data_IF_868301766944
#
_entry.id   IF_868301766944
#
_cell.length_a   1.000
_cell.length_b   1.000
_cell.length_c   1.000
_cell.angle_alpha   90.00
_cell.angle_beta   90.00
_cell.angle_gamma   90.00
#
_symmetry.space_group_name_H-M   'P 1'
#
loop_
_entity.id
_entity.type
_entity.pdbx_description
1 polymer ?
#
# COMPACT_ATOMS: atom_id res chain seq x y z
N UNK A 1 60.61 -29.88 22.78
CA UNK A 1 59.87 -28.47 23.02
C UNK A 1 59.08 -29.35 23.50
N UNK A 2 58.30 -28.78 24.56
CA UNK A 2 57.22 -29.32 25.28
C UNK A 2 56.93 -27.97 25.90
N UNK A 3 55.21 -27.65 25.44
CA UNK A 3 54.25 -26.72 25.87
C UNK A 3 53.05 -26.69 25.15
N UNK A 4 51.98 -27.77 25.66
CA UNK A 4 51.20 -27.72 27.29
C UNK A 4 50.95 -26.32 27.92
N UNK A 5 50.42 -25.40 27.19
CA UNK A 5 49.20 -24.98 27.84
C UNK A 5 48.20 -25.35 28.28
N UNK A 6 47.90 -25.76 29.69
CA UNK A 6 47.04 -26.16 30.43
C UNK A 6 45.56 -25.82 29.93
N UNK A 7 44.95 -26.47 30.59
CA UNK A 7 43.56 -26.66 30.45
C UNK A 7 43.23 -25.92 31.43
N UNK A 8 42.10 -25.36 31.73
CA UNK A 8 41.47 -24.66 33.21
C UNK A 8 40.20 -24.96 32.80
N UNK A 9 39.33 -25.88 33.65
CA UNK A 9 37.84 -25.72 34.06
C UNK A 9 37.55 -25.22 35.20
N UNK A 10 36.70 -24.30 34.24
CA UNK A 10 36.40 -23.01 35.30
C UNK A 10 34.78 -23.90 35.54
N UNK A 11 34.40 -24.52 36.48
CA UNK A 11 32.84 -24.28 37.48
C UNK A 11 31.98 -23.91 37.51
N UNK A 12 31.12 -24.82 36.89
CA UNK A 12 29.23 -24.78 36.86
C UNK A 12 29.01 -24.71 38.49
N UNK A 13 27.98 -23.66 37.91
CA UNK A 13 27.32 -23.07 39.37
C UNK A 13 25.91 -23.28 38.69
N UNK A 14 24.76 -24.02 39.55
CA UNK A 14 23.52 -24.10 39.49
C UNK A 14 22.65 -22.74 39.93
N UNK A 15 21.60 -22.24 38.93
CA UNK A 15 20.99 -21.45 39.66
C UNK A 15 19.73 -21.84 39.96
N UNK A 16 18.70 -22.11 40.92
CA UNK A 16 17.60 -22.52 41.05
C UNK A 16 16.45 -21.80 40.60
N UNK A 17 15.26 -22.48 39.43
CA UNK A 17 13.92 -22.51 40.15
C UNK A 17 13.12 -21.00 39.74
N UNK A 18 12.50 -21.12 39.33
CA UNK A 18 10.90 -21.30 38.76
C UNK A 18 10.55 -20.96 37.20
N UNK A 19 9.77 -21.48 36.48
CA UNK A 19 8.76 -21.34 35.69
C UNK A 19 7.92 -22.43 35.47
N UNK A 20 6.84 -21.73 35.98
CA UNK A 20 5.20 -22.67 36.27
C UNK A 20 4.82 -22.76 34.97
N UNK A 21 5.11 -24.35 34.09
CA UNK A 21 4.43 -24.57 33.54
C UNK A 21 2.63 -24.16 33.20
N UNK A 22 2.39 -23.43 32.36
CA UNK A 22 0.98 -23.19 32.27
C UNK A 22 0.92 -24.09 31.20
N UNK A 23 0.07 -24.81 31.42
CA UNK A 23 -1.17 -26.08 30.33
C UNK A 23 -2.07 -25.06 29.97
N UNK A 24 -1.90 -25.40 29.00
CA UNK A 24 -3.17 -25.23 28.00
C UNK A 24 -3.49 -24.88 26.36
N UNK A 25 -3.29 -26.32 25.99
CA UNK A 25 -3.74 -26.05 24.38
C UNK A 25 -5.34 -26.96 24.25
N UNK A 26 -5.65 -26.26 23.50
CA UNK A 26 -6.94 -26.87 23.11
C UNK A 26 -8.35 -25.74 22.63
N UNK A 27 -8.74 -25.48 21.83
CA UNK A 27 -9.47 -26.37 20.44
C UNK A 27 -9.80 -25.23 19.76
N UNK A 28 -10.44 -25.57 18.49
CA UNK A 28 -11.26 -24.83 17.62
C UNK A 28 -11.98 -23.66 17.27
N UNK A 29 -12.41 -23.11 16.35
CA UNK A 29 -12.79 -23.17 15.27
C UNK A 29 -12.60 -22.40 14.04
N UNK A 30 -12.62 -22.33 13.16
CA UNK A 30 -12.70 -22.01 12.04
C UNK A 30 -13.94 -21.80 11.59
N UNK A 31 -14.71 -20.15 11.58
CA UNK A 31 -15.67 -19.53 10.69
C UNK A 31 -15.47 -18.19 10.00
N UNK A 32 -14.66 -17.93 8.58
CA UNK A 32 -15.32 -16.44 8.15
C UNK A 32 -15.15 -16.96 6.34
N UNK A 33 -16.55 -17.87 6.47
CA UNK A 33 -17.15 -17.90 4.82
C UNK A 33 -17.88 -17.18 4.43
N UNK A 34 -18.15 -16.23 3.94
CA UNK A 34 -19.41 -15.73 3.02
C UNK A 34 -19.45 -14.35 2.83
N UNK A 35 -18.98 -13.99 1.35
CA UNK A 35 -19.35 -13.06 0.36
C UNK A 35 -18.85 -13.08 -0.87
N UNK A 36 -18.25 -14.15 -1.63
CA UNK A 36 -18.28 -13.84 -3.10
C UNK A 36 -19.51 -14.75 -3.89
N UNK A 37 -20.07 -14.35 -4.37
CA UNK A 37 -21.05 -14.25 -5.49
C UNK A 37 -22.15 -13.35 -5.58
N UNK A 38 -21.80 -12.58 -6.37
CA UNK A 38 -23.05 -12.43 -7.49
C UNK A 38 -22.53 -11.07 -8.73
N UNK A 39 -21.31 -11.97 -9.78
CA UNK A 39 -21.30 -11.38 -10.89
C UNK A 39 -22.49 -12.44 -12.38
N UNK A 40 -23.12 -11.73 -12.31
CA UNK A 40 -23.70 -12.09 -13.91
C UNK A 40 -25.62 -11.84 -13.95
N UNK A 41 -26.01 -10.86 -14.38
CA UNK A 41 -27.06 -10.49 -15.23
C UNK A 41 -26.95 -9.20 -15.97
N UNK A 42 -26.30 -9.31 -17.08
CA UNK A 42 -26.53 -8.31 -17.82
C UNK A 42 -27.01 -9.34 -19.50
N UNK A 43 -28.17 -9.29 -19.31
CA UNK A 43 -28.94 -9.22 -20.65
C UNK A 43 -30.07 -8.78 -21.22
N UNK A 44 -29.73 -7.99 -22.44
CA UNK A 44 -30.98 -6.60 -22.88
C UNK A 44 -31.92 -6.88 -23.42
N UNK A 45 -33.06 -6.01 -23.34
CA UNK A 45 -33.84 -5.99 -24.01
C UNK A 45 -35.36 -4.92 -23.36
N UNK A 46 -34.76 -3.57 -25.00
CA UNK A 46 -35.95 -2.92 -25.74
C UNK A 46 -37.36 -2.93 -25.30
N UNK A 47 -37.65 -1.51 -25.67
CA UNK A 47 -38.92 -1.44 -26.23
C UNK A 47 -39.78 -0.46 -25.32
N UNK A 48 -40.05 0.54 -25.18
CA UNK A 48 -41.73 1.30 -25.65
C UNK A 48 -42.20 2.58 -23.99
N UNK A 49 -42.27 3.77 -24.84
CA UNK A 49 -43.56 4.59 -24.68
C UNK A 49 -44.29 5.04 -23.44
N UNK A 50 -43.53 5.90 -22.94
CA UNK A 50 -44.74 7.27 -23.11
C UNK A 50 -45.88 7.45 -22.06
N UNK A 51 -45.98 7.98 -21.02
CA UNK A 51 -46.92 9.15 -20.72
C UNK A 51 -47.42 9.45 -19.45
N UNK A 52 -47.09 10.90 -18.82
CA UNK A 52 -47.82 12.12 -18.85
C UNK A 52 -48.13 11.59 -17.11
N UNK A 53 -48.77 12.74 -16.71
CA UNK A 53 -49.06 14.10 -16.38
C UNK A 53 -49.20 14.36 -14.33
N UNK A 54 -48.95 15.32 -14.01
CA UNK A 54 -49.89 16.21 -13.36
C UNK A 54 -48.92 17.13 -12.36
N UNK A 55 -48.89 18.47 -12.01
CA UNK A 55 -49.46 19.47 -11.59
C UNK A 55 -49.60 20.08 -10.14
N UNK A 56 -49.15 21.28 -9.73
CA UNK A 56 -49.56 21.77 -8.67
C UNK A 56 -49.01 23.52 -8.88
N UNK A 57 -49.78 24.70 -8.76
CA UNK A 57 -49.73 26.09 -8.92
C UNK A 57 -49.31 26.07 -7.52
N UNK A 58 -48.90 27.55 -7.62
CA UNK A 58 -49.47 28.96 -6.87
C UNK A 58 -48.68 29.94 -7.11
N UNK A 59 -49.43 31.16 -6.72
CA UNK A 59 -49.04 32.62 -7.02
C UNK A 59 -49.71 33.55 -5.86
N UNK A 60 -49.09 34.48 -6.15
CA UNK A 60 -49.24 36.03 -5.35
C UNK A 60 -47.71 36.13 -3.92
N UNK A 61 -47.79 37.33 -3.95
CA UNK A 61 -47.93 38.65 -4.58
C UNK A 61 -47.06 39.76 -4.05
N UNK A 62 -46.46 40.94 -4.99
CA UNK A 62 -45.83 42.24 -4.95
C UNK A 62 -45.62 42.62 -3.63
N UNK A 63 -44.35 43.91 -3.21
CA UNK A 63 -44.27 45.05 -3.88
C UNK A 63 -43.12 45.33 -3.55
N UNK A 64 -41.90 45.90 -4.16
CA UNK A 64 -41.45 47.11 -4.80
C UNK A 64 -40.10 47.83 -4.79
N UNK A 65 -39.55 48.01 -5.78
CA UNK A 65 -39.10 49.73 -6.18
C UNK A 65 -38.66 50.23 -4.98
N UNK A 66 -37.29 51.18 -5.14
CA UNK A 66 -36.41 51.00 -6.53
C UNK A 66 -35.52 51.99 -6.35
N UNK A 67 -33.87 51.72 -6.27
CA UNK A 67 -33.34 52.33 -6.92
C UNK A 67 -32.35 51.84 -7.84
N UNK A 68 -32.74 52.27 -9.27
CA UNK A 68 -31.78 52.45 -9.89
C UNK A 68 -30.23 52.86 -10.13
N UNK A 69 -29.37 52.68 -10.41
CA UNK A 69 -28.42 52.95 -11.32
C UNK A 69 -27.76 51.95 -12.56
N UNK A 70 -28.93 51.62 -13.48
CA UNK A 70 -28.47 50.95 -14.66
C UNK A 70 -26.57 51.05 -15.09
N UNK A 71 -25.93 50.40 -15.62
CA UNK A 71 -25.53 49.54 -16.66
C UNK A 71 -24.69 48.65 -16.47
N UNK A 72 -25.34 47.00 -17.09
CA UNK A 72 -25.32 46.56 -18.07
C UNK A 72 -25.05 44.77 -17.72
N UNK A 73 -25.18 43.28 -18.41
CA UNK A 73 -26.65 43.85 -19.07
C UNK A 73 -27.38 42.03 -19.19
N UNK A 74 -28.46 42.06 -18.70
CA UNK A 74 -29.56 40.98 -19.27
C UNK A 74 -28.60 39.40 -19.55
N UNK A 75 -28.80 38.70 -18.49
CA UNK A 75 -30.23 37.43 -18.30
C UNK A 75 -30.02 36.76 -19.35
N UNK A 76 -30.19 35.43 -18.69
CA UNK A 76 -30.38 34.29 -20.34
C UNK A 76 -31.06 34.47 -21.56
N UNK A 77 -30.53 34.67 -22.52
CA UNK A 77 -30.92 34.25 -23.67
C UNK A 77 -30.73 32.63 -23.68
N UNK A 78 -31.90 31.79 -23.85
CA UNK A 78 -32.01 30.65 -24.94
C UNK A 78 -31.08 29.51 -25.08
N UNK A 79 -30.85 28.51 -24.74
CA UNK A 79 -30.70 27.50 -24.82
C UNK A 79 -31.56 27.44 -26.76
N UNK A 80 -30.84 28.35 -27.46
CA UNK A 80 -30.65 28.17 -28.73
C UNK A 80 -29.47 27.31 -29.50
N UNK A 81 -29.96 25.87 -29.46
CA UNK A 81 -29.16 25.34 -29.95
C UNK A 81 -29.22 25.68 -31.48
N UNK A 82 -28.14 26.56 -31.84
CA UNK A 82 -27.69 26.94 -32.85
C UNK A 82 -26.63 25.76 -33.66
N UNK A 83 -27.38 25.83 -35.19
CA UNK A 83 -26.50 24.54 -35.99
C UNK A 83 -25.24 24.96 -36.16
N UNK A 84 -24.72 24.78 -35.39
CA UNK A 84 -23.24 24.43 -35.95
C UNK A 84 -22.99 23.04 -36.29
N UNK A 85 -23.13 23.73 -38.10
CA UNK A 85 -22.32 22.93 -39.14
C UNK A 85 -21.48 21.82 -38.18
N UNK A 86 -21.78 20.38 -38.28
CA UNK A 86 -21.35 19.04 -38.24
C UNK A 86 -19.87 19.31 -39.27
N UNK A 87 -19.39 19.61 -38.70
CA UNK A 87 -17.93 20.01 -39.16
C UNK A 87 -17.09 19.13 -39.09
N UNK A 88 -16.37 17.59 -39.61
CA UNK A 88 -15.96 16.49 -39.88
C UNK A 88 -14.76 16.10 -38.64
N UNK A 89 -13.69 17.37 -38.15
CA UNK A 89 -12.96 17.76 -37.19
C UNK A 89 -13.59 17.55 -35.85
N UNK A 90 -15.07 17.63 -35.01
CA UNK A 90 -15.61 17.63 -33.55
C UNK A 90 -15.46 15.84 -33.80
N UNK A 91 -15.95 14.93 -34.65
CA UNK A 91 -16.09 13.78 -34.31
C UNK A 91 -14.70 12.95 -34.46
N UNK A 92 -13.50 14.02 -35.02
CA UNK A 92 -12.50 12.93 -35.03
C UNK A 92 -12.16 13.61 -33.69
N UNK A 93 -12.27 14.93 -32.96
CA UNK A 93 -11.80 15.18 -31.44
C UNK A 93 -12.34 14.77 -30.68
N UNK A 94 -13.67 13.96 -30.81
CA UNK A 94 -14.12 13.24 -29.94
C UNK A 94 -13.28 11.97 -29.53
N UNK A 95 -13.32 10.99 -30.91
CA UNK A 95 -12.17 10.03 -31.32
C UNK A 95 -11.05 9.92 -30.67
N UNK A 96 -10.12 10.55 -30.94
CA UNK A 96 -9.04 10.90 -30.39
C UNK A 96 -9.00 11.31 -29.37
N UNK A 97 -10.04 12.32 -28.72
CA UNK A 97 -9.91 12.32 -27.18
C UNK A 97 -10.13 10.74 -26.17
N UNK A 98 -11.38 10.06 -27.06
CA UNK A 98 -11.50 9.27 -26.26
C UNK A 98 -10.07 7.97 -26.18
N UNK A 99 -10.01 7.91 -27.57
CA UNK A 99 -8.75 7.05 -27.84
C UNK A 99 -7.55 7.08 -27.24
N UNK A 100 -7.10 8.63 -26.99
CA UNK A 100 -6.14 8.51 -26.02
C UNK A 100 -6.42 8.49 -23.89
N UNK A 101 -7.56 9.21 -24.23
CA UNK A 101 -8.20 8.30 -22.47
C UNK A 101 -7.90 6.81 -22.46
N UNK A 102 -8.95 6.21 -23.10
CA UNK A 102 -8.45 4.31 -23.62
C UNK A 102 -7.01 3.99 -23.22
N UNK A 103 -6.15 4.87 -23.67
CA UNK A 103 -4.74 3.90 -24.17
C UNK A 103 -4.03 4.41 -22.95
N UNK A 104 -4.33 5.54 -22.13
CA UNK A 104 -3.88 5.67 -20.99
C UNK A 104 -4.53 4.68 -19.90
N UNK A 105 -5.78 4.75 -19.94
CA UNK A 105 -6.09 3.63 -18.53
C UNK A 105 -5.85 1.96 -19.11
N UNK A 106 -5.18 1.48 -20.32
CA UNK A 106 -5.00 0.22 -20.29
C UNK A 106 -3.22 0.20 -20.28
N UNK A 107 -2.53 1.15 -20.64
CA UNK A 107 -0.99 1.57 -20.28
C UNK A 107 -0.55 1.73 -19.20
N UNK A 108 -0.98 0.84 -17.90
CA UNK A 108 -0.55 1.10 -16.49
C UNK A 108 0.63 0.35 -16.76
N UNK A 109 1.84 0.59 -16.36
CA UNK A 109 2.80 -0.36 -15.96
C UNK A 109 2.75 -1.14 -14.41
N UNK A 110 3.26 -2.29 -14.93
CA UNK A 110 2.68 -3.33 -14.15
C UNK A 110 3.99 -3.15 -12.95
N UNK A 111 3.40 -2.49 -11.87
CA UNK A 111 3.92 -2.76 -10.36
C UNK A 111 4.74 -3.90 -10.12
N UNK A 112 5.76 -4.20 -10.41
CA UNK A 112 6.02 -5.58 -10.11
C UNK A 112 6.15 -6.18 -8.46
N UNK A 113 4.94 -7.19 -7.81
CA UNK A 113 5.17 -7.44 -6.64
C UNK A 113 6.89 -7.88 -6.13
N UNK A 114 6.47 -7.77 -5.19
CA UNK A 114 8.41 -7.62 -4.55
C UNK A 114 8.54 -9.34 -4.28
N UNK A 115 10.16 -9.34 -5.07
CA UNK A 115 10.38 -10.71 -4.78
C UNK A 115 11.38 -10.97 -3.82
N UNK A 116 10.97 -12.05 -2.83
CA UNK A 116 11.24 -12.39 -1.54
C UNK A 116 12.68 -13.48 -1.90
N UNK A 117 12.46 -14.34 -2.91
CA UNK A 117 14.17 -15.07 -3.17
C UNK A 117 15.33 -14.38 -3.57
N UNK A 118 14.83 -12.74 -3.97
CA UNK A 118 15.86 -11.43 -4.72
C UNK A 118 16.20 -11.16 -3.28
N UNK A 119 14.94 -10.48 -2.34
CA UNK A 119 15.71 -10.02 -1.47
C UNK A 119 16.55 -10.51 -0.31
N UNK A 120 16.09 -12.04 -0.20
CA UNK A 120 16.88 -12.90 0.60
C UNK A 120 18.66 -12.73 -0.06
N UNK A 121 18.85 -13.18 -1.39
CA UNK A 121 20.14 -12.76 -2.17
C UNK A 121 20.44 -11.47 -1.50
N UNK A 122 19.98 -10.47 -1.40
CA UNK A 122 20.28 -8.79 -1.60
C UNK A 122 20.36 -9.22 0.03
N UNK A 123 19.71 -9.37 0.84
CA UNK A 123 19.84 -9.42 2.41
C UNK A 123 20.72 -10.38 2.40
N UNK A 124 21.61 -11.18 2.49
CA UNK A 124 23.11 -11.68 2.11
C UNK A 124 24.07 -11.19 1.86
N UNK A 125 23.88 -10.69 0.89
CA UNK A 125 24.99 -9.40 0.22
C UNK A 125 24.87 -8.48 0.82
N UNK A 126 24.46 -7.80 1.50
CA UNK A 126 24.36 -6.50 1.93
C UNK A 126 24.31 -6.35 3.33
N UNK A 127 22.95 -7.10 4.47
CA UNK A 127 22.54 -6.71 5.71
C UNK A 127 22.66 -7.76 6.60
N UNK A 128 22.97 -8.70 6.03
CA UNK A 128 23.37 -10.04 7.11
C UNK A 128 24.66 -9.74 7.63
N UNK A 129 25.72 -9.03 7.24
CA UNK A 129 27.21 -8.78 8.20
C UNK A 129 26.62 -8.38 9.32
N UNK A 130 25.68 -7.54 9.85
CA UNK A 130 25.24 -6.72 11.01
C UNK A 130 23.67 -7.19 11.54
N UNK A 131 23.21 -8.12 10.29
CA UNK A 131 22.45 -8.01 10.98
C UNK A 131 21.74 -9.59 10.84
N UNK A 132 22.50 -10.74 10.77
CA UNK A 132 22.67 -11.64 11.03
C UNK A 132 21.60 -12.57 12.02
N UNK A 133 20.61 -13.55 11.61
CA UNK A 133 19.31 -14.13 12.51
C UNK A 133 18.70 -12.69 12.79
N UNK A 134 18.40 -12.20 12.62
CA UNK A 134 17.39 -10.75 12.47
C UNK A 134 17.68 -9.93 13.87
N UNK A 135 19.23 -10.17 14.61
CA UNK A 135 19.75 -9.64 15.28
C UNK A 135 20.82 -8.23 14.73
N UNK A 136 21.56 -7.18 15.62
CA UNK A 136 22.66 -6.17 15.22
C UNK A 136 23.56 -6.04 15.82
N UNK A 137 24.49 -6.64 15.01
CA UNK A 137 25.89 -6.85 15.48
C UNK A 137 26.65 -5.44 16.37
N UNK A 138 25.88 -3.78 15.73
CA UNK A 138 26.41 -2.64 15.95
C UNK A 138 25.46 -1.82 17.47
N UNK A 139 24.31 -1.91 17.19
CA UNK A 139 23.30 -1.49 18.32
C UNK A 139 22.33 -2.86 18.66
N UNK A 140 22.24 -3.59 20.34
CA UNK A 140 22.20 -4.83 20.64
C UNK A 140 20.60 -5.02 20.90
N UNK A 141 19.71 -3.65 21.18
CA UNK A 141 18.63 -3.33 21.30
C UNK A 141 17.88 -3.18 19.90
N UNK A 142 17.85 -2.63 18.80
CA UNK A 142 18.05 -2.36 17.97
C UNK A 142 17.76 -3.47 16.15
N UNK A 143 17.22 -4.74 16.66
CA UNK A 143 17.30 -5.90 16.09
C UNK A 143 15.66 -5.85 15.00
N UNK A 144 16.16 -6.51 14.11
CA UNK A 144 15.33 -6.81 12.97
C UNK A 144 14.13 -7.99 13.55
N UNK A 145 14.28 -8.36 14.99
CA UNK A 145 12.96 -8.78 15.59
C UNK A 145 11.49 -8.29 15.54
N UNK A 146 10.35 -9.07 15.52
CA UNK A 146 9.20 -8.60 15.34
C UNK A 146 8.68 -7.70 16.52
N UNK A 147 9.41 -7.78 17.67
CA UNK A 147 8.93 -7.41 19.15
C UNK A 147 9.69 -5.54 18.50
N UNK A 148 11.08 -5.76 18.59
CA UNK A 148 11.85 -4.78 18.41
C UNK A 148 11.91 -3.65 17.03
N UNK A 149 11.03 -4.30 16.40
CA UNK A 149 10.58 -3.41 15.22
C UNK A 149 9.25 -2.48 15.71
N UNK A 150 8.31 -3.27 16.53
CA UNK A 150 6.94 -2.68 16.81
C UNK A 150 6.98 -1.99 17.91
N UNK A 151 8.38 -2.24 18.84
CA UNK A 151 8.27 -1.57 19.98
C UNK A 151 9.26 0.07 19.36
N UNK A 152 9.74 0.30 18.70
CA UNK A 152 10.54 1.17 18.18
C UNK A 152 9.91 1.67 16.21
N UNK A 153 8.06 1.60 16.40
CA UNK A 153 7.45 1.77 15.47
C UNK A 153 7.54 1.24 14.19
N UNK A 154 8.93 0.56 13.53
CA UNK A 154 9.51 -0.10 12.38
C UNK A 154 8.88 -1.26 12.14
N UNK A 155 7.68 -1.41 12.40
CA UNK A 155 6.88 -3.19 11.97
C UNK A 155 5.95 -2.47 10.57
N UNK A 156 6.62 -1.83 9.82
CA UNK A 156 5.99 -1.42 8.38
C UNK A 156 7.16 -1.23 7.43
N UNK A 157 6.77 -2.14 6.64
CA UNK A 157 7.42 -1.57 4.99
C UNK A 157 8.10 -0.59 4.36
N UNK A 158 7.12 0.37 4.39
CA UNK A 158 7.63 1.84 3.98
C UNK A 158 8.96 2.53 4.63
N UNK A 159 8.50 2.28 6.45
CA UNK A 159 9.90 2.57 7.34
C UNK A 159 10.93 1.94 7.47
N UNK A 160 11.20 0.54 7.27
CA UNK A 160 12.11 -0.08 6.60
C UNK A 160 12.76 0.36 5.13
N UNK A 161 11.77 0.22 4.30
CA UNK A 161 12.61 0.80 3.02
C UNK A 161 13.32 2.35 3.12
N UNK A 162 12.34 3.29 3.74
CA UNK A 162 13.20 4.76 3.85
C UNK A 162 14.66 4.66 5.15
N UNK A 163 15.09 3.45 5.80
CA UNK A 163 15.65 3.52 6.71
C UNK A 163 16.40 2.85 5.81
N UNK A 164 16.58 1.60 5.16
CA UNK A 164 17.09 0.84 4.04
C UNK A 164 17.89 1.98 3.06
N UNK A 165 17.31 3.28 2.48
CA UNK A 165 17.39 3.90 1.58
C UNK A 165 18.67 4.75 2.00
N UNK A 166 18.36 5.30 3.01
CA UNK A 166 18.70 6.83 3.53
C UNK A 166 20.13 6.31 5.06
N UNK A 167 20.07 4.94 5.50
CA UNK A 167 20.48 4.70 6.22
C UNK A 167 20.61 5.39 7.60
N UNK A 168 21.04 5.09 8.83
CA UNK A 168 21.06 5.97 10.23
C UNK A 168 22.08 5.29 10.94
N UNK A 169 22.65 6.64 11.62
CA UNK A 169 24.13 6.58 12.44
C UNK A 169 25.34 5.51 11.96
N UNK A 170 25.77 4.98 12.67
CA UNK A 170 26.02 3.66 11.91
C UNK A 170 25.62 2.51 10.88
N UNK A 171 24.50 2.74 10.47
CA UNK A 171 23.76 2.05 9.38
C UNK A 171 24.44 2.57 7.93
N UNK A 172 24.87 2.42 7.12
CA UNK A 172 25.27 3.14 5.61
C UNK A 172 23.97 3.30 4.66
N UNK A 173 23.67 4.32 4.07
CA UNK A 173 22.58 4.53 3.36
C UNK A 173 22.77 3.23 1.57
N UNK A 174 22.28 2.69 1.61
CA UNK A 174 21.86 1.92 0.11
C UNK A 174 21.11 2.54 -0.73
N UNK A 175 20.59 3.64 -0.64
CA UNK A 175 19.73 4.28 -2.27
C UNK A 175 20.82 4.31 -3.13
N UNK A 176 22.11 4.79 -3.24
CA UNK A 176 22.62 4.74 -4.12
C UNK A 176 23.46 3.32 -5.07
N UNK A 177 23.06 2.42 -3.87
CA UNK A 177 23.85 1.03 -4.76
C UNK A 177 23.15 0.23 -4.84
N UNK A 178 21.71 0.11 -4.30
CA UNK A 178 20.54 -0.60 -4.20
C UNK A 178 19.86 -0.55 -5.15
N UNK A 179 18.82 -1.01 -6.45
CA UNK A 179 17.81 -0.21 -6.83
C UNK A 179 16.65 -0.37 -5.68
N UNK A 180 15.50 0.59 -6.05
CA UNK A 180 14.57 1.17 -5.23
C UNK A 180 13.51 -0.59 -5.47
N UNK A 181 13.65 -1.22 -6.38
CA UNK A 181 13.20 -2.33 -6.77
C UNK A 181 13.51 -3.61 -5.31
N UNK A 182 14.87 -3.50 -5.54
CA UNK A 182 15.78 -4.19 -4.95
C UNK A 182 15.69 -4.32 -3.03
N UNK A 183 15.47 -3.05 -3.17
CA UNK A 183 14.97 -2.47 -1.97
C UNK A 183 13.46 -2.38 -1.21
N UNK A 184 12.64 -2.24 -2.18
CA UNK A 184 11.11 -3.27 -2.05
C UNK A 184 11.55 -5.05 -1.83
N UNK A 185 12.02 -5.17 -2.21
CA UNK A 185 12.15 -6.99 -2.40
C UNK A 185 13.09 -7.05 -0.88
N UNK A 186 13.79 -6.63 -0.28
CA UNK A 186 14.75 -7.26 0.63
C UNK A 186 14.29 -6.29 1.90
N UNK A 187 13.14 -5.38 1.86
CA UNK A 187 12.10 -4.85 2.98
C UNK A 187 10.71 -5.79 3.07
N UNK A 188 10.35 -6.20 2.18
CA UNK A 188 9.75 -7.34 2.58
C UNK A 188 10.20 -8.57 2.87
N UNK A 189 11.12 -9.25 2.35
CA UNK A 189 11.96 -10.03 2.94
C UNK A 189 11.68 -9.82 4.44
N UNK A 190 12.52 -8.81 5.03
CA UNK A 190 12.94 -8.58 6.25
C UNK A 190 11.35 -8.70 7.32
N UNK A 191 10.27 -8.21 6.85
CA UNK A 191 8.89 -8.63 7.41
C UNK A 191 8.68 -10.16 7.50
N UNK A 192 8.41 -10.80 6.21
CA UNK A 192 8.33 -11.83 6.24
C UNK A 192 9.52 -12.70 7.26
N UNK A 193 11.08 -12.59 7.28
CA UNK A 193 11.65 -12.83 8.38
C UNK A 193 11.37 -12.46 9.88
N UNK A 194 10.68 -11.71 9.71
CA UNK A 194 10.29 -10.76 11.64
C UNK A 194 9.28 -11.52 11.90
N UNK A 195 8.37 -12.18 11.13
CA UNK A 195 6.87 -12.63 11.52
C UNK A 195 7.18 -14.20 11.49
N UNK A 196 8.47 -14.81 10.83
CA UNK A 196 8.97 -16.60 11.30
C UNK A 196 9.64 -16.31 12.37
N UNK A 197 10.03 -14.96 12.90
CA UNK A 197 10.56 -15.03 14.29
C UNK A 197 12.04 -15.08 13.80
N UNK A 198 12.37 -15.01 12.40
CA UNK A 198 14.32 -15.45 11.91
C UNK A 198 15.03 -17.04 12.36
N UNK A 199 13.38 -17.84 12.80
CA UNK A 199 13.72 -19.47 12.91
C UNK A 199 14.62 -19.57 11.11
N UNK A 200 16.20 -19.69 11.27
CA UNK A 200 16.56 -20.33 10.18
C UNK A 200 16.32 -21.36 10.15
N UNK A 201 15.62 -22.10 9.25
CA UNK A 201 15.05 -23.69 8.17
C UNK A 201 16.69 -23.85 8.05
N UNK A 202 17.21 -24.40 9.42
CA UNK A 202 18.55 -24.94 9.41
C UNK A 202 18.75 -26.11 8.38
#
# INVERSE_FOLDING_TARGET
FCQRVTQRPCVRAPIHGKARMSRLRSLLLVAVASSLDLASAFAPSALGAAARRSDATVRGDADARSVELEESITSGTSAEASLVEPSAWRSLALGMALGVFAAFCVARPAMALPNLAKGEEIFLGNCAACHAAGRNAVQPDKTLQKAALEQYGMYDVDRIKYQVTNGKNAMPAFGERVSSQDIDDVSNYIMVMAEKGWTSSS
#
